data_IF_182429188483
#
_entry.id   IF_182429188483
#
_cell.length_a   1.000
_cell.length_b   1.000
_cell.length_c   1.000
_cell.angle_alpha   90.00
_cell.angle_beta   90.00
_cell.angle_gamma   90.00
#
_symmetry.space_group_name_H-M   'P 1'
#
loop_
_entity.id
_entity.type
_entity.pdbx_description
1 polymer ?
#
# COMPACT_ATOMS: atom_id res chain seq x y z
N UNK A 1 15.68 25.07 16.24
CA UNK A 1 16.59 24.20 15.89
C UNK A 1 15.47 23.11 14.54
N UNK A 2 16.00 22.72 13.09
CA UNK A 2 15.50 22.46 12.28
C UNK A 2 14.48 21.23 12.74
N UNK A 3 13.01 20.74 12.91
CA UNK A 3 12.89 19.36 13.02
C UNK A 3 12.77 18.79 12.46
N UNK A 4 13.95 18.59 11.42
CA UNK A 4 14.55 17.11 10.78
C UNK A 4 15.88 17.51 10.54
N UNK A 5 16.34 16.42 9.91
CA UNK A 5 18.07 16.32 9.50
C UNK A 5 18.09 15.83 7.91
N UNK A 6 18.35 16.86 7.35
CA UNK A 6 18.71 16.14 5.61
C UNK A 6 19.35 14.62 5.83
N UNK A 7 19.03 14.12 4.73
CA UNK A 7 20.00 12.43 4.61
C UNK A 7 21.32 12.82 4.35
N UNK A 8 22.48 12.32 3.98
CA UNK A 8 23.81 12.79 3.70
C UNK A 8 23.84 12.37 1.88
N UNK A 9 24.70 12.38 1.26
CA UNK A 9 24.58 12.64 0.03
C UNK A 9 24.68 11.02 -0.36
N UNK A 10 25.34 9.93 0.33
CA UNK A 10 25.46 8.55 -0.07
C UNK A 10 23.76 7.82 0.13
N UNK A 11 23.15 8.27 1.13
CA UNK A 11 21.73 8.07 1.75
C UNK A 11 20.93 8.89 0.73
N UNK A 12 20.96 9.71 0.51
CA UNK A 12 20.18 10.71 -0.73
C UNK A 12 20.19 9.80 -2.18
N UNK A 13 21.43 9.37 -2.57
CA UNK A 13 21.72 8.79 -3.68
C UNK A 13 21.39 7.41 -4.13
N UNK A 14 21.75 7.12 -2.97
CA UNK A 14 20.81 5.96 -2.69
C UNK A 14 19.51 5.82 -2.34
N UNK A 15 18.75 6.74 -2.26
CA UNK A 15 17.35 6.78 -1.86
C UNK A 15 16.66 6.90 -3.45
N UNK A 16 17.55 7.88 -4.18
CA UNK A 16 16.52 7.89 -5.69
C UNK A 16 16.79 6.79 -6.18
N UNK A 17 17.71 6.33 -6.31
CA UNK A 17 18.31 5.07 -6.95
C UNK A 17 17.14 4.23 -7.19
N UNK A 18 17.39 3.85 -5.61
CA UNK A 18 16.34 2.75 -4.81
C UNK A 18 14.64 2.80 -5.31
N UNK A 19 14.67 4.34 -5.34
CA UNK A 19 13.06 4.67 -5.54
C UNK A 19 13.10 4.37 -7.44
N UNK A 20 13.98 4.70 -8.33
CA UNK A 20 13.95 4.42 -9.40
C UNK A 20 13.77 2.67 -9.81
N UNK A 21 14.34 1.90 -9.21
CA UNK A 21 14.15 0.62 -9.25
C UNK A 21 13.02 -0.41 -9.07
N UNK A 22 12.62 0.48 -7.59
CA UNK A 22 11.76 0.17 -7.07
C UNK A 22 10.14 0.29 -8.22
N UNK A 23 9.84 1.43 -8.56
CA UNK A 23 8.79 1.77 -9.40
C UNK A 23 9.12 1.23 -11.47
N UNK A 24 10.43 1.02 -11.59
CA UNK A 24 10.60 -0.13 -12.49
C UNK A 24 10.21 -1.47 -12.46
N UNK A 25 10.06 -2.44 -11.29
CA UNK A 25 9.69 -3.30 -10.43
C UNK A 25 8.34 -3.23 -10.35
N UNK A 26 7.55 -2.01 -9.70
CA UNK A 26 6.24 -2.64 -9.65
C UNK A 26 5.51 -2.14 -11.10
N UNK A 27 5.86 -1.54 -12.33
CA UNK A 27 5.88 -1.79 -13.90
C UNK A 27 5.87 -3.09 -14.00
N UNK A 28 7.30 -3.68 -13.69
CA UNK A 28 7.24 -5.29 -14.32
C UNK A 28 6.70 -6.07 -14.09
N UNK A 29 5.94 -5.93 -12.51
CA UNK A 29 4.94 -6.73 -11.88
C UNK A 29 3.63 -6.92 -12.58
N UNK A 30 2.98 -5.59 -12.62
CA UNK A 30 2.01 -5.04 -13.28
C UNK A 30 1.98 -5.98 -14.91
N UNK A 31 2.78 -5.85 -15.61
CA UNK A 31 3.13 -6.14 -16.80
C UNK A 31 3.03 -7.62 -16.66
N UNK A 32 3.82 -8.49 -15.78
CA UNK A 32 3.71 -9.72 -15.32
C UNK A 32 2.73 -10.43 -15.45
N UNK A 33 1.90 -9.97 -14.66
CA UNK A 33 0.44 -10.12 -13.88
C UNK A 33 -0.54 -10.25 -15.20
N UNK A 34 -0.25 -9.58 -16.35
CA UNK A 34 -1.48 -9.87 -17.38
C UNK A 34 -0.92 -10.82 -18.37
N UNK A 35 -0.07 -11.42 -18.03
CA UNK A 35 0.38 -12.70 -19.01
C UNK A 35 0.25 -13.97 -18.18
N UNK A 36 0.12 -14.01 -16.91
CA UNK A 36 -0.44 -15.56 -16.44
C UNK A 36 -1.17 -16.26 -17.11
N UNK A 37 -1.06 -17.21 -16.44
CA UNK A 37 -1.48 -18.50 -17.37
C UNK A 37 -0.70 -19.00 -18.60
N UNK A 38 -1.00 -20.06 -19.39
CA UNK A 38 -0.45 -20.14 -20.65
C UNK A 38 -1.37 -19.85 -21.93
N UNK A 39 -0.54 -20.76 -22.84
CA UNK A 39 -0.98 -21.13 -24.31
C UNK A 39 -0.44 -22.26 -24.74
N UNK A 40 -1.05 -22.88 -25.45
CA UNK A 40 -0.91 -24.54 -26.09
C UNK A 40 -1.73 -25.05 -26.94
N UNK A 41 -0.64 -25.33 -27.46
CA UNK A 41 -1.48 -26.75 -28.80
C UNK A 41 -2.10 -28.15 -28.22
N UNK A 42 -3.24 -27.91 -28.65
CA UNK A 42 -3.54 -29.34 -28.08
C UNK A 42 -4.65 -29.54 -29.50
N UNK A 43 -4.16 -31.26 -29.45
CA UNK A 43 -5.06 -31.98 -30.82
C UNK A 43 -6.21 -32.42 -30.34
N UNK A 44 -7.19 -31.84 -31.13
CA UNK A 44 -8.28 -32.97 -30.75
C UNK A 44 -9.45 -33.10 -32.36
N UNK A 45 -10.15 -34.40 -32.30
CA UNK A 45 -10.50 -34.71 -33.55
C UNK A 45 -9.80 -34.69 -35.33
N UNK A 46 -8.39 -34.94 -35.13
CA UNK A 46 -7.52 -34.73 -35.80
C UNK A 46 -7.43 -33.24 -36.45
N UNK A 47 -7.51 -32.24 -35.28
CA UNK A 47 -7.14 -30.86 -35.25
C UNK A 47 -6.45 -29.90 -34.35
N UNK A 48 -5.38 -29.94 -35.16
CA UNK A 48 -4.99 -28.85 -33.27
C UNK A 48 -5.39 -27.30 -32.98
N UNK A 49 -5.33 -27.34 -31.68
CA UNK A 49 -6.76 -25.90 -31.30
C UNK A 49 -5.24 -24.80 -30.30
N UNK A 50 -5.51 -24.35 -30.35
CA UNK A 50 -4.70 -22.72 -29.82
C UNK A 50 -5.15 -22.83 -28.38
N UNK A 51 -5.21 -23.36 -27.20
CA UNK A 51 -5.86 -23.46 -26.01
C UNK A 51 -5.38 -22.24 -24.81
N UNK A 52 -6.03 -21.54 -24.29
CA UNK A 52 -6.02 -20.45 -23.32
C UNK A 52 -6.01 -20.91 -21.57
N UNK A 53 -5.23 -21.18 -20.69
CA UNK A 53 -4.49 -21.75 -19.90
C UNK A 53 -4.70 -20.67 -18.95
N UNK A 54 -5.79 -20.61 -17.87
CA UNK A 54 -5.73 -19.75 -16.91
C UNK A 54 -4.92 -20.04 -15.47
N UNK A 55 -4.92 -19.30 -14.37
CA UNK A 55 -3.87 -19.90 -12.97
C UNK A 55 -4.83 -20.59 -12.51
N UNK A 56 -6.45 -21.13 -12.79
CA UNK A 56 -6.70 -21.56 -12.01
C UNK A 56 -6.97 -22.94 -12.79
N UNK A 57 -6.33 -23.60 -13.67
CA UNK A 57 -6.92 -24.84 -14.80
C UNK A 57 -7.79 -24.14 -15.72
N UNK A 58 -8.56 -23.08 -15.69
CA UNK A 58 -9.43 -22.97 -16.48
C UNK A 58 -8.88 -23.10 -17.70
N UNK A 59 -9.74 -23.13 -19.32
CA UNK A 59 -8.97 -23.82 -20.41
C UNK A 59 -10.33 -22.93 -21.44
N UNK A 60 -9.65 -22.37 -22.32
CA UNK A 60 -10.76 -21.55 -23.44
C UNK A 60 -9.80 -21.88 -24.35
N UNK A 61 -10.43 -22.48 -25.40
CA UNK A 61 -10.17 -22.33 -26.70
C UNK A 61 -9.92 -21.11 -27.62
N UNK A 62 -8.98 -20.88 -28.42
CA UNK A 62 -9.31 -19.87 -29.31
C UNK A 62 -9.23 -19.81 -30.69
N UNK A 63 -8.78 -21.21 -31.37
CA UNK A 63 -9.61 -21.77 -32.12
C UNK A 63 -8.74 -22.66 -32.65
N UNK A 64 -9.00 -23.24 -33.86
CA UNK A 64 -8.40 -24.17 -35.05
C UNK A 64 -6.66 -23.30 -35.05
N UNK A 65 -5.37 -23.99 -35.55
CA UNK A 65 -4.29 -23.65 -36.02
C UNK A 65 -4.35 -23.04 -37.15
N UNK A 66 -4.19 -21.87 -37.33
CA UNK A 66 -4.12 -21.08 -38.56
C UNK A 66 -2.90 -20.06 -38.40
N UNK A 67 -2.35 -19.14 -39.61
CA UNK A 67 -1.35 -18.13 -39.25
C UNK A 67 -1.64 -17.29 -37.76
N UNK A 68 -2.62 -16.80 -38.08
CA UNK A 68 -3.55 -15.67 -37.19
C UNK A 68 -3.12 -15.94 -35.71
N UNK A 69 -3.42 -18.16 -34.93
CA UNK A 69 -3.36 -18.41 -34.18
C UNK A 69 -2.05 -18.66 -34.11
N UNK A 70 -1.14 -18.34 -34.63
CA UNK A 70 -0.05 -18.74 -34.71
C UNK A 70 0.88 -17.67 -34.20
N UNK A 71 0.36 -16.78 -35.03
CA UNK A 71 0.41 -15.20 -34.54
C UNK A 71 0.85 -14.87 -33.26
N UNK A 72 -0.98 -15.23 -32.83
CA UNK A 72 -1.04 -14.78 -31.45
C UNK A 72 -0.14 -15.64 -30.00
N UNK A 73 -0.11 -17.00 -30.75
CA UNK A 73 1.21 -18.01 -29.66
C UNK A 73 2.12 -17.29 -29.49
N UNK A 74 2.71 -17.13 -30.79
CA UNK A 74 4.45 -16.31 -30.93
C UNK A 74 4.02 -14.93 -30.00
N UNK A 75 3.37 -14.16 -30.13
CA UNK A 75 3.19 -12.51 -29.20
C UNK A 75 3.34 -13.16 -27.87
N UNK A 76 2.35 -14.11 -27.54
CA UNK A 76 2.03 -14.34 -26.24
C UNK A 76 3.15 -14.60 -25.45
N UNK A 77 4.06 -16.09 -26.14
CA UNK A 77 5.16 -16.77 -25.60
C UNK A 77 6.11 -15.58 -25.12
N UNK A 78 6.28 -14.79 -26.39
CA UNK A 78 7.97 -13.72 -26.28
C UNK A 78 7.41 -12.53 -24.85
N UNK A 79 6.37 -12.05 -25.35
CA UNK A 79 5.80 -10.98 -24.26
C UNK A 79 6.08 -11.67 -22.89
N UNK A 80 5.42 -13.14 -22.48
CA UNK A 80 5.33 -13.40 -21.45
C UNK A 80 6.93 -14.19 -20.42
N UNK A 81 7.82 -14.20 -21.84
CA UNK A 81 9.54 -14.63 -21.48
C UNK A 81 9.81 -13.19 -21.13
N UNK A 82 9.59 -12.32 -21.73
CA UNK A 82 10.32 -10.77 -21.76
C UNK A 82 9.78 -10.25 -20.05
N UNK A 83 7.98 -10.14 -19.77
CA UNK A 83 7.65 -9.96 -19.07
C UNK A 83 8.21 -10.69 -17.47
N UNK A 84 8.45 -12.02 -17.35
CA UNK A 84 9.29 -12.65 -16.54
C UNK A 84 10.31 -12.33 -16.35
N UNK A 85 11.11 -12.70 -17.34
CA UNK A 85 12.74 -12.18 -17.35
C UNK A 85 12.94 -10.85 -16.75
N UNK A 86 12.10 -9.82 -17.18
CA UNK A 86 12.11 -8.68 -16.33
C UNK A 86 11.96 -8.02 -15.41
N UNK A 87 10.91 -8.85 -14.56
CA UNK A 87 10.07 -8.73 -13.39
C UNK A 87 11.86 -9.83 -12.61
N UNK A 88 11.83 -10.64 -12.73
CA UNK A 88 12.83 -11.49 -11.77
C UNK A 88 14.19 -10.78 -11.80
N UNK A 89 14.63 -9.97 -12.96
CA UNK A 89 16.22 -9.49 -13.31
C UNK A 89 15.69 -7.77 -11.88
N UNK A 90 14.77 -7.26 -12.06
CA UNK A 90 13.85 -6.15 -11.19
C UNK A 90 14.22 -6.70 -9.48
N UNK A 91 13.48 -7.69 -9.64
CA UNK A 91 13.47 -8.06 -8.27
C UNK A 91 14.61 -8.14 -7.44
N UNK A 92 15.96 -9.35 -8.09
CA UNK A 92 17.30 -9.43 -7.43
C UNK A 92 17.94 -8.59 -7.36
N UNK A 93 17.43 -7.16 -8.28
CA UNK A 93 18.07 -5.49 -8.60
C UNK A 93 17.18 -4.93 -7.12
N UNK A 94 16.57 -4.77 -6.86
CA UNK A 94 15.76 -4.66 -5.86
C UNK A 94 16.05 -5.19 -4.25
N UNK A 95 16.77 -6.66 -4.44
CA UNK A 95 17.10 -6.85 -3.30
C UNK A 95 18.54 -6.24 -3.11
N UNK A 96 19.35 -6.21 -3.71
CA UNK A 96 20.16 -5.37 -3.49
C UNK A 96 19.86 -4.19 -3.64
N UNK A 97 19.02 -3.19 -3.46
CA UNK A 97 18.80 -1.84 -2.79
C UNK A 97 18.84 -2.09 -1.86
N UNK A 98 17.89 -3.00 -1.19
CA UNK A 98 17.45 -3.46 0.33
C UNK A 98 18.51 -3.41 1.20
N UNK A 99 19.56 -4.01 0.58
CA UNK A 99 21.04 -4.15 1.23
C UNK A 99 21.17 -3.02 1.50
N UNK A 100 21.52 -1.91 0.61
CA UNK A 100 22.31 -0.99 0.78
C UNK A 100 21.39 0.50 1.52
N UNK A 101 20.18 0.62 1.21
CA UNK A 101 19.61 1.16 1.95
C UNK A 101 19.09 0.79 3.22
N UNK A 102 19.52 -0.15 3.99
CA UNK A 102 19.84 -1.10 5.19
C UNK A 102 21.69 -0.39 5.88
N UNK A 103 22.20 0.05 4.77
CA UNK A 103 23.81 -0.18 5.20
C UNK A 103 23.80 1.45 5.35
N UNK A 104 23.12 2.16 4.60
CA UNK A 104 23.56 3.61 4.77
C UNK A 104 22.21 4.16 5.33
N UNK A 105 21.33 3.31 6.08
CA UNK A 105 20.21 3.85 6.70
C UNK A 105 19.16 4.80 6.72
N UNK A 106 18.56 4.97 5.20
CA UNK A 106 18.32 5.53 4.20
C UNK A 106 16.75 5.89 4.70
N UNK A 107 16.16 4.83 4.86
CA UNK A 107 14.76 5.28 5.57
C UNK A 107 14.54 4.04 7.20
N UNK A 108 13.49 4.57 7.69
CA UNK A 108 12.91 4.02 8.96
C UNK A 108 11.54 3.72 9.72
N UNK A 109 11.03 3.79 8.18
CA UNK A 109 9.46 2.94 8.60
C UNK A 109 9.55 2.18 9.37
N UNK A 110 8.48 1.64 10.17
CA UNK A 110 8.46 0.27 10.83
C UNK A 110 8.36 -0.35 9.92
N UNK A 111 9.36 -2.12 9.70
CA UNK A 111 9.30 -3.20 8.71
C UNK A 111 7.89 -3.73 9.40
N UNK A 112 7.03 -3.68 10.08
CA UNK A 112 5.38 -4.48 9.81
C UNK A 112 4.47 -3.29 9.13
N UNK A 113 5.13 -1.92 9.09
CA UNK A 113 4.01 -1.25 8.28
C UNK A 113 4.48 -1.34 6.57
N UNK A 114 5.52 -1.85 6.76
CA UNK A 114 6.22 -1.19 4.73
C UNK A 114 5.87 -3.08 4.93
N UNK A 115 5.79 -4.12 5.50
CA UNK A 115 5.33 -5.92 5.36
C UNK A 115 3.84 -5.27 5.08
N UNK A 116 3.40 -4.85 6.07
CA UNK A 116 1.50 -4.85 5.62
C UNK A 116 1.17 -4.13 4.36
N UNK A 117 1.60 -3.04 3.93
CA UNK A 117 1.50 -2.88 2.57
C UNK A 117 1.98 -3.34 1.54
N UNK A 118 2.85 -4.39 1.62
CA UNK A 118 3.76 -4.86 0.27
C UNK A 118 2.61 -6.22 0.42
N UNK A 119 1.61 -6.85 1.68
CA UNK A 119 0.80 -7.75 1.93
C UNK A 119 -0.38 -7.38 0.70
N UNK A 120 -1.17 -5.96 1.29
CA UNK A 120 -1.88 -5.07 0.41
C UNK A 120 -1.76 -4.98 -0.96
N UNK A 121 -0.27 -4.73 -1.19
CA UNK A 121 -0.34 -4.38 -2.48
C UNK A 121 -0.48 -5.79 -3.51
N UNK A 122 0.31 -7.22 -2.78
CA UNK A 122 0.05 -8.30 -3.62
C UNK A 122 -1.33 -8.65 -3.54
N UNK A 123 -1.55 -8.88 -2.67
CA UNK A 123 -3.37 -8.82 -2.75
C UNK A 123 -4.21 -7.93 -3.61
N UNK A 124 -3.54 -7.11 -4.32
CA UNK A 124 -4.18 -5.54 -4.91
C UNK A 124 -5.54 -5.22 -4.12
N UNK A 125 -5.74 -4.94 -2.63
CA UNK A 125 -5.94 -4.53 -2.35
C UNK A 125 -5.57 -3.03 -1.62
N UNK A 126 -4.42 -2.50 -1.92
CA UNK A 126 -3.78 -1.22 -1.32
C UNK A 126 -4.52 -0.06 -2.13
N UNK A 127 -5.03 -0.10 -3.27
CA UNK A 127 -5.94 1.19 -3.87
C UNK A 127 -6.95 1.23 -3.04
N UNK A 128 -7.43 0.58 -2.12
CA UNK A 128 -8.68 0.94 -1.27
C UNK A 128 -8.82 1.34 0.18
N UNK A 129 -7.38 2.00 0.34
CA UNK A 129 -6.76 1.87 1.79
C UNK A 129 -5.67 3.43 1.77
N UNK A 130 -6.02 4.32 2.85
CA UNK A 130 -5.18 5.59 2.32
C UNK A 130 -4.54 5.22 3.99
N UNK A 131 -2.79 5.12 4.01
CA UNK A 131 -2.42 5.78 5.14
C UNK A 131 -2.58 6.85 5.68
N UNK A 132 -3.36 7.41 6.56
CA UNK A 132 -3.65 8.72 7.28
C UNK A 132 -2.53 8.74 9.17
N UNK A 133 -3.00 9.88 9.53
CA UNK A 133 -2.25 9.80 11.04
C UNK A 133 -1.27 9.72 11.01
N UNK A 134 -0.30 9.82 11.52
CA UNK A 134 1.35 9.70 12.51
C UNK A 134 2.59 8.96 11.09
N UNK A 135 1.93 7.77 10.59
CA UNK A 135 2.73 7.36 9.88
C UNK A 135 2.84 7.64 8.34
N UNK A 136 1.61 8.54 8.01
CA UNK A 136 1.57 9.42 6.83
C UNK A 136 3.20 10.65 6.63
N UNK A 137 3.56 10.47 7.61
CA UNK A 137 5.04 11.45 7.78
C UNK A 137 5.70 10.68 7.17
N UNK A 138 6.11 9.41 7.07
CA UNK A 138 7.38 8.46 6.46
C UNK A 138 7.36 9.21 4.98
N UNK A 139 6.01 8.96 4.43
CA UNK A 139 5.90 9.72 3.05
C UNK A 139 6.54 10.97 2.27
N UNK A 140 6.01 11.78 3.73
CA UNK A 140 6.64 13.12 2.91
C UNK A 140 8.08 13.29 3.42
N UNK A 141 8.53 12.34 4.70
CA UNK A 141 9.87 12.20 5.08
C UNK A 141 10.73 11.66 3.83
N UNK A 142 9.99 10.65 3.10
CA UNK A 142 10.78 9.79 2.05
C UNK A 142 10.94 10.90 0.86
N UNK A 143 10.11 11.83 0.43
CA UNK A 143 9.90 12.58 -0.75
C UNK A 143 10.61 13.77 -0.49
N UNK A 144 10.58 14.11 0.36
CA UNK A 144 11.80 15.52 1.01
C UNK A 144 12.90 15.17 1.28
N UNK A 145 13.47 13.59 1.40
CA UNK A 145 15.06 13.15 1.49
C UNK A 145 15.34 13.71 2.74
N UNK A 146 14.23 13.55 3.70
CA UNK A 146 15.19 14.20 5.15
C UNK A 146 14.88 12.95 6.48
N UNK A 147 15.07 13.06 7.14
CA UNK A 147 14.81 12.37 8.57
C UNK A 147 13.80 13.55 9.73
N UNK A 148 12.88 13.26 10.27
CA UNK A 148 12.37 14.29 11.11
C UNK A 148 12.77 14.09 12.57
N UNK A 149 12.43 14.67 13.61
CA UNK A 149 13.07 14.13 14.97
C UNK A 149 11.70 13.09 15.46
N UNK A 150 12.14 12.41 16.05
CA UNK A 150 11.04 11.19 16.91
C UNK A 150 10.14 11.47 17.49
N UNK A 151 10.20 12.54 18.54
CA UNK A 151 8.84 13.27 19.18
C UNK A 151 7.51 13.65 18.12
N UNK A 152 7.85 13.59 16.90
CA UNK A 152 6.62 13.32 15.46
C UNK A 152 6.65 12.34 15.71
N UNK A 153 7.17 11.13 15.41
CA UNK A 153 6.52 9.80 15.17
C UNK A 153 6.57 8.97 16.60
N UNK A 154 6.45 9.33 17.55
CA UNK A 154 6.21 8.08 18.55
C UNK A 154 4.74 7.60 18.78
N UNK A 155 4.57 6.95 17.84
CA UNK A 155 2.97 6.17 17.89
C UNK A 155 3.69 4.95 17.13
N UNK A 156 2.40 3.51 17.67
CA UNK A 156 2.82 2.22 17.69
C UNK A 156 1.61 2.22 16.78
N UNK A 157 0.68 2.57 16.37
CA UNK A 157 -0.41 2.31 15.55
C UNK A 157 -0.28 3.06 14.03
N UNK A 158 -1.07 2.25 12.96
CA UNK A 158 -1.36 2.58 11.94
C UNK A 158 -2.58 2.82 11.88
N UNK A 159 -2.92 4.01 11.19
CA UNK A 159 -4.69 4.70 10.86
C UNK A 159 -4.43 4.20 8.98
N UNK A 160 -5.34 3.35 8.65
CA UNK A 160 -5.55 2.77 7.67
C UNK A 160 -7.02 3.30 7.32
N UNK A 161 -7.44 4.42 6.34
CA UNK A 161 -8.90 4.74 6.09
C UNK A 161 -9.03 4.41 4.67
N UNK A 162 -10.52 3.36 4.95
CA UNK A 162 -11.33 2.68 3.96
C UNK A 162 -12.19 3.79 3.21
N UNK A 163 -11.15 3.39 1.67
CA UNK A 163 -12.33 4.10 0.49
C UNK A 163 -13.77 3.26 0.41
N UNK A 164 -14.86 3.63 1.06
CA UNK A 164 -15.81 3.03 1.01
C UNK A 164 -16.68 3.32 -0.50
N UNK A 165 -16.12 4.21 -0.88
CA UNK A 165 -16.79 4.48 -2.78
C UNK A 165 -16.09 3.66 -3.09
N UNK A 166 -15.26 2.07 -3.11
CA UNK A 166 -14.70 1.01 -3.51
C UNK A 166 -15.36 -0.41 -2.81
N UNK A 167 -16.48 -0.11 -1.95
CA UNK A 167 -16.52 -1.14 -1.26
C UNK A 167 -17.08 -2.35 -1.74
N UNK A 168 -17.51 -2.36 -2.53
CA UNK A 168 -18.05 -3.40 -3.62
C UNK A 168 -16.64 -4.00 -4.44
N UNK A 169 -15.97 -3.35 -4.90
CA UNK A 169 -14.44 -3.89 -5.59
C UNK A 169 -13.83 -4.60 -4.59
N UNK A 170 -13.65 -4.06 -3.45
CA UNK A 170 -12.93 -4.68 -2.26
C UNK A 170 -13.86 -5.88 -1.77
N UNK A 171 -14.67 -6.24 -1.49
CA UNK A 171 -15.54 -7.08 -0.81
C UNK A 171 -15.59 -8.28 -1.89
N UNK A 172 -16.00 -7.71 -3.44
CA UNK A 172 -15.37 -9.19 -4.17
C UNK A 172 -14.19 -9.39 -4.38
N UNK A 173 -13.03 -8.78 -4.06
CA UNK A 173 -11.79 -9.03 -4.35
C UNK A 173 -11.35 -10.02 -2.77
N UNK A 174 -11.70 -9.59 -2.18
CA UNK A 174 -11.88 -10.42 -0.77
C UNK A 174 -12.40 -12.04 -0.51
N UNK A 175 -13.40 -12.04 -1.07
CA UNK A 175 -14.35 -13.47 -1.71
C UNK A 175 -13.87 -13.90 -2.62
N UNK A 176 -13.46 -13.52 -3.64
CA UNK A 176 -12.02 -14.15 -4.74
C UNK A 176 -10.72 -14.62 -4.22
N UNK A 177 -10.69 -14.26 -3.13
CA UNK A 177 -9.01 -14.74 -2.18
C UNK A 177 -9.66 -15.41 -1.19
N UNK A 178 -10.42 -15.60 -0.57
CA UNK A 178 -11.18 -16.17 0.54
C UNK A 178 -10.29 -15.92 1.43
N UNK A 179 -10.25 -14.56 2.06
CA UNK A 179 -9.58 -14.22 3.11
C UNK A 179 -10.54 -13.05 3.95
N UNK A 180 -10.44 -12.78 5.15
CA UNK A 180 -10.82 -11.56 6.05
C UNK A 180 -9.61 -10.32 5.61
N UNK A 181 -10.09 -9.16 6.18
CA UNK A 181 -8.85 -8.42 5.90
C UNK A 181 -7.84 -8.63 7.48
N UNK A 182 -8.38 -9.16 8.66
CA UNK A 182 -7.77 -10.07 9.91
C UNK A 182 -6.54 -11.17 8.96
N UNK A 183 -7.13 -12.21 8.17
CA UNK A 183 -6.35 -12.63 7.53
C UNK A 183 -4.90 -12.22 6.76
N UNK A 184 -5.27 -10.91 6.08
CA UNK A 184 -4.37 -9.96 5.37
C UNK A 184 -3.38 -9.76 6.59
N UNK A 185 -3.61 -9.19 8.06
CA UNK A 185 -2.56 -8.81 8.89
C UNK A 185 -2.32 -10.00 8.94
N UNK A 186 -2.54 -11.21 9.57
CA UNK A 186 -1.92 -12.63 9.64
C UNK A 186 -1.02 -13.13 9.21
N UNK A 187 -0.86 -13.10 7.50
CA UNK A 187 0.01 -12.91 6.66
C UNK A 187 1.31 -12.53 7.14
N UNK A 188 1.02 -11.42 7.42
CA UNK A 188 2.26 -10.19 8.43
C UNK A 188 2.49 -10.77 9.14
N UNK A 189 2.24 -11.18 10.26
CA UNK A 189 2.26 -11.49 11.78
C UNK A 189 0.85 -12.21 12.19
N UNK A 190 1.25 -13.80 12.15
CA UNK A 190 0.11 -14.56 12.68
C UNK A 190 -0.73 -14.43 14.09
N UNK A 191 -0.05 -13.50 15.20
CA UNK A 191 -0.24 -12.89 16.33
C UNK A 191 -1.48 -11.68 16.35
N UNK A 192 -1.80 -11.38 15.00
CA UNK A 192 -3.12 -10.63 15.31
C UNK A 192 -4.14 -11.23 15.67
N UNK A 193 -4.86 -10.13 16.36
CA UNK A 193 -5.92 -10.79 17.15
C UNK A 193 -6.21 -9.14 17.20
N UNK A 194 -7.94 -9.18 16.62
CA UNK A 194 -9.29 -8.26 17.11
C UNK A 194 -9.08 -7.73 18.70
N UNK A 195 -8.97 -6.62 19.12
CA UNK A 195 -9.59 -5.82 20.32
C UNK A 195 -10.33 -6.30 20.54
N UNK A 196 -10.80 -6.64 21.65
CA UNK A 196 -12.42 -6.85 21.99
C UNK A 196 -13.05 -5.73 22.80
N UNK A 197 -12.20 -4.66 23.28
CA UNK A 197 -12.74 -3.60 23.38
C UNK A 197 -12.95 -2.45 22.83
N UNK A 198 -12.40 -2.64 21.18
CA UNK A 198 -12.14 -1.81 20.07
C UNK A 198 -12.21 -2.76 18.48
N UNK A 199 -12.94 -3.12 18.25
CA UNK A 199 -13.74 -4.04 16.96
C UNK A 199 -13.08 -3.75 15.42
N UNK A 200 -12.43 -2.41 15.69
CA UNK A 200 -12.26 -1.76 14.62
C UNK A 200 -10.48 -2.21 14.71
N UNK A 201 -10.01 -2.09 15.36
CA UNK A 201 -8.16 -2.07 16.06
C UNK A 201 -7.89 -3.62 16.37
N UNK A 202 -7.40 -3.78 14.68
CA UNK A 202 -5.92 -4.86 15.00
C UNK A 202 -4.49 -5.19 16.11
N UNK A 203 -4.36 -5.90 17.09
CA UNK A 203 -3.13 -5.80 17.45
C UNK A 203 -2.08 -7.37 17.51
N UNK A 204 -1.23 -6.96 17.47
CA UNK A 204 -0.21 -8.03 17.31
C UNK A 204 0.43 -8.21 18.75
N UNK A 205 1.13 -9.75 18.99
CA UNK A 205 1.65 -9.78 20.25
C UNK A 205 2.85 -8.59 20.92
N UNK A 206 3.20 -7.91 19.53
CA UNK A 206 4.25 -6.84 20.03
C UNK A 206 3.75 -5.56 20.58
N UNK A 207 2.59 -5.61 20.29
CA UNK A 207 1.68 -4.34 20.52
C UNK A 207 1.98 -3.04 19.70
N UNK A 208 1.53 -3.60 18.19
CA UNK A 208 1.77 -3.18 16.85
C UNK A 208 0.41 -3.41 16.37
N UNK A 209 -0.71 -1.62 16.45
CA UNK A 209 -2.19 -1.75 16.24
C UNK A 209 -2.45 -1.40 14.66
N UNK A 210 -3.07 -1.77 14.23
CA UNK A 210 -4.13 -1.37 12.57
C UNK A 210 -5.21 -0.92 12.93
N UNK A 211 -5.62 0.18 12.92
CA UNK A 211 -7.26 0.66 13.37
C UNK A 211 -7.49 0.96 11.92
N UNK A 212 -8.65 0.28 10.90
CA UNK A 212 -9.58 0.30 10.45
C UNK A 212 -10.54 1.83 10.26
N UNK A 213 -10.03 2.73 9.51
CA UNK A 213 -11.21 4.51 10.32
C UNK A 213 -12.05 4.08 8.44
N UNK A 214 -13.22 4.47 8.57
CA UNK A 214 -14.03 5.26 7.35
C UNK A 214 -14.18 6.65 7.50
N UNK A 215 -14.65 7.19 6.53
CA UNK A 215 -15.81 8.37 6.28
C UNK A 215 -17.05 8.45 7.56
N UNK A 216 -17.42 9.44 8.49
CA UNK A 216 -19.23 9.39 8.22
C UNK A 216 -19.94 8.52 7.25
N UNK A 217 -20.61 8.27 7.80
CA UNK A 217 -21.74 7.72 6.89
C UNK A 217 -22.78 8.46 6.03
N UNK A 218 -22.82 8.51 4.82
CA UNK A 218 -23.75 9.10 4.33
C UNK A 218 -24.92 8.66 3.26
N UNK A 219 -26.07 9.06 3.41
CA UNK A 219 -27.80 8.26 3.19
C UNK A 219 -27.55 7.06 3.73
N UNK A 220 -27.26 6.12 2.57
CA UNK A 220 -27.89 4.63 2.59
C UNK A 220 -26.40 3.72 2.78
N UNK A 221 -25.99 4.59 3.38
CA UNK A 221 -24.32 3.86 4.14
C UNK A 221 -24.64 2.95 5.00
N UNK A 222 -24.37 1.88 5.19
CA UNK A 222 -24.68 0.78 6.43
C UNK A 222 -24.05 1.46 7.47
N UNK A 223 -24.20 1.05 8.48
CA UNK A 223 -23.80 1.63 9.79
C UNK A 223 -24.22 1.01 10.68
N UNK A 224 -23.14 -0.22 11.98
CA UNK A 224 -22.03 -0.46 11.61
C UNK A 224 -21.77 -0.97 10.30
N UNK A 225 -20.72 -0.92 10.09
CA UNK A 225 -19.65 -1.83 8.42
C UNK A 225 -18.86 -2.77 8.59
N UNK A 226 -18.92 -3.92 8.36
CA UNK A 226 -17.54 -5.16 8.63
C UNK A 226 -17.00 -4.46 7.48
N UNK A 227 -15.91 -5.41 7.36
CA UNK A 227 -14.74 -4.92 5.53
C UNK A 227 -15.06 -5.90 4.94
N UNK A 228 -15.26 -6.95 5.48
CA UNK A 228 -15.80 -8.47 4.71
C UNK A 228 -17.15 -9.48 4.94
N UNK A 229 -17.66 -10.23 4.93
CA UNK A 229 -18.30 -10.70 5.39
C UNK A 229 -18.23 -12.22 6.47
N UNK A 230 -17.01 -11.74 6.81
CA UNK A 230 -16.80 -13.06 7.73
C UNK A 230 -16.96 -12.30 8.99
N UNK A 231 -17.51 -12.95 9.77
CA UNK A 231 -18.24 -12.84 11.44
C UNK A 231 -17.06 -12.01 12.21
N UNK A 232 -15.76 -12.83 11.96
CA UNK A 232 -14.83 -12.61 12.80
C UNK A 232 -13.98 -11.24 12.40
N UNK A 233 -14.16 -10.59 11.41
CA UNK A 233 -13.52 -9.77 10.88
C UNK A 233 -13.70 -8.25 11.30
N UNK A 234 -12.74 -7.12 10.86
CA UNK A 234 -12.59 -6.12 11.55
C UNK A 234 -13.78 -5.08 11.32
N UNK A 235 -14.50 -4.11 12.02
CA UNK A 235 -15.08 -3.61 12.07
C UNK A 235 -14.65 -2.22 11.35
N UNK A 236 -15.35 -1.42 10.58
CA UNK A 236 -14.42 -0.23 10.02
C UNK A 236 -15.56 1.38 11.01
N UNK A 237 -14.82 2.11 11.71
CA UNK A 237 -15.05 2.73 12.65
C UNK A 237 -15.33 4.80 11.99
N UNK A 238 -16.42 5.09 12.07
CA UNK A 238 -16.73 6.32 11.47
C UNK A 238 -15.35 7.42 12.31
N UNK A 239 -15.02 8.20 11.28
CA UNK A 239 -13.86 8.90 11.64
C UNK A 239 -14.10 10.94 11.10
N UNK A 240 -14.51 11.80 12.15
CA UNK A 240 -14.91 12.51 11.88
C UNK A 240 -14.01 13.02 10.65
N UNK A 241 -15.14 14.05 9.88
CA UNK A 241 -14.50 14.80 8.49
C UNK A 241 -13.53 14.29 7.68
N UNK A 242 -13.41 12.80 7.76
CA UNK A 242 -12.69 11.47 6.68
C UNK A 242 -13.14 12.10 5.40
N UNK A 243 -14.17 12.27 5.18
CA UNK A 243 -14.77 12.56 3.76
C UNK A 243 -13.87 13.73 3.37
N UNK A 244 -12.79 14.82 3.65
CA UNK A 244 -12.21 15.94 3.59
C UNK A 244 -10.66 14.71 3.33
N UNK A 245 -10.74 14.45 4.01
CA UNK A 245 -9.13 13.04 3.46
C UNK A 245 -10.00 12.14 1.84
N UNK A 246 -11.07 11.33 2.27
CA UNK A 246 -10.59 10.53 0.79
C UNK A 246 -11.19 11.74 -0.33
N UNK A 247 -11.27 12.71 -0.10
CA UNK A 247 -11.76 13.91 -1.18
C UNK A 247 -10.07 14.49 -1.75
N UNK A 248 -9.50 14.67 -1.20
CA UNK A 248 -8.33 15.18 -1.54
C UNK A 248 -7.23 14.77 -2.00
N UNK A 249 -6.85 15.19 -3.22
CA UNK A 249 -5.87 14.08 -4.02
C UNK A 249 -4.56 13.36 -3.19
N UNK A 250 -4.72 11.84 -3.20
CA UNK A 250 -3.76 11.17 -3.21
C UNK A 250 -2.19 11.67 -3.06
N UNK A 251 -1.67 11.25 -2.15
CA UNK A 251 -0.10 11.62 -2.15
C UNK A 251 0.71 9.84 -1.99
N UNK A 252 0.78 9.58 -3.07
CA UNK A 252 1.67 8.53 -3.46
C UNK A 252 3.42 8.59 -3.40
N UNK A 253 4.25 7.91 -2.50
CA UNK A 253 5.69 7.94 -2.58
C UNK A 253 6.23 6.12 -1.72
N UNK A 254 7.19 5.61 -2.93
CA UNK A 254 7.93 4.43 -1.96
C UNK A 254 8.41 5.12 -0.82
N UNK A 255 8.30 4.21 0.00
CA UNK A 255 9.26 4.40 1.93
C UNK A 255 10.15 3.24 2.08
N UNK A 256 11.12 3.41 2.79
CA UNK A 256 11.87 2.41 3.13
C UNK A 256 11.89 2.16 4.67
N UNK A 257 11.74 0.81 4.94
CA UNK A 257 12.06 0.32 6.39
C UNK A 257 13.67 0.62 6.68
N UNK A 258 13.60 0.28 8.23
CA UNK A 258 14.89 0.33 8.83
C UNK A 258 15.16 -1.10 7.79
N UNK A 259 15.25 -1.75 7.74
CA UNK A 259 15.44 -2.84 7.16
C UNK A 259 16.08 -3.25 5.69
N UNK A 260 16.12 -1.72 4.99
CA UNK A 260 16.05 -1.59 3.55
C UNK A 260 14.84 -1.27 2.77
N UNK A 261 13.63 -2.13 3.06
CA UNK A 261 12.20 -2.71 2.28
C UNK A 261 11.71 -2.33 1.72
N UNK A 262 11.57 -1.86 1.09
CA UNK A 262 10.36 -0.95 0.43
C UNK A 262 9.05 -1.44 -0.29
N UNK A 263 7.97 -0.07 0.04
CA UNK A 263 6.47 -0.51 -0.27
C UNK A 263 6.27 1.04 -0.68
N UNK A 264 5.33 1.03 -2.09
CA UNK A 264 4.74 2.33 -2.05
C UNK A 264 3.26 2.43 -0.98
N UNK A 265 3.27 3.66 -0.58
CA UNK A 265 2.71 4.14 0.22
C UNK A 265 1.49 5.14 0.05
N UNK A 266 0.61 4.69 -0.13
CA UNK A 266 -0.50 6.61 -0.41
C UNK A 266 -1.34 7.03 0.83
N UNK A 267 -0.78 8.24 0.85
CA UNK A 267 -1.42 9.00 2.02
C UNK A 267 -1.86 9.83 1.79
N UNK A 268 -2.56 11.07 2.12
CA UNK A 268 -3.25 12.36 1.96
C UNK A 268 -2.15 13.37 1.54
N UNK A 269 -2.49 14.27 0.57
CA UNK A 269 -1.75 15.63 0.10
C UNK A 269 -0.93 16.60 1.19
N UNK A 270 0.04 17.09 1.83
CA UNK A 270 0.07 17.27 2.35
C UNK A 270 -0.65 18.76 2.76
N UNK A 271 -1.16 19.09 1.93
CA UNK A 271 -2.39 20.76 2.52
C UNK A 271 -3.59 20.53 3.26
N UNK A 272 -3.82 18.67 2.68
CA UNK A 272 -4.63 18.56 3.54
C UNK A 272 -4.48 17.27 4.71
N UNK A 273 -3.05 16.98 4.89
CA UNK A 273 -2.75 16.68 6.27
C UNK A 273 -2.55 17.76 7.40
N UNK A 274 -1.67 18.82 6.57
CA UNK A 274 -2.19 20.23 7.86
C UNK A 274 -3.04 20.77 8.22
N UNK A 275 -4.18 20.60 7.26
CA UNK A 275 -5.23 21.10 7.82
C UNK A 275 -6.18 20.74 8.60
N UNK A 276 -6.26 18.93 8.55
CA UNK A 276 -6.51 17.68 9.17
C UNK A 276 -5.95 17.67 10.61
N UNK A 277 -4.71 18.11 10.83
CA UNK A 277 -4.00 18.02 11.92
C UNK A 277 -4.04 19.56 12.94
N UNK A 278 -4.50 20.44 12.11
CA UNK A 278 -5.01 21.71 12.90
C UNK A 278 -6.21 21.83 13.17
N UNK A 279 -7.31 21.26 12.92
CA UNK A 279 -8.17 20.88 12.67
C UNK A 279 -8.21 20.41 13.64
N UNK A 280 -7.76 18.86 13.98
CA UNK A 280 -7.33 17.86 15.25
C UNK A 280 -7.28 18.77 16.43
N UNK A 281 -6.23 19.32 16.61
CA UNK A 281 -5.62 20.22 17.61
C UNK A 281 -6.13 21.47 17.79
N UNK A 282 -7.12 22.08 17.52
CA UNK A 282 -8.19 22.84 17.65
C UNK A 282 -9.89 22.23 18.45
N UNK A 283 -10.20 20.71 18.46
CA UNK A 283 -11.57 20.30 18.64
C UNK A 283 -11.36 20.35 20.03
N UNK A 284 -12.54 20.38 20.67
CA UNK A 284 -12.82 20.94 22.36
C UNK A 284 -12.38 19.02 22.94
N UNK A 285 -13.03 18.01 21.78
CA UNK A 285 -12.66 16.42 22.28
C UNK A 285 -11.87 15.53 22.10
N UNK A 286 -10.82 16.66 21.62
CA UNK A 286 -9.33 15.74 21.41
C UNK A 286 -8.79 16.07 22.77
N UNK A 287 -7.94 14.82 22.87
CA UNK A 287 -7.01 14.24 23.97
C UNK A 287 -6.52 15.61 24.41
N UNK A 288 -6.18 15.58 25.07
CA UNK A 288 -4.74 17.05 25.36
C UNK A 288 -3.86 16.45 25.68
N UNK A 289 -3.12 15.49 25.42
CA UNK A 289 -1.70 14.51 25.57
C UNK A 289 -1.72 14.65 24.32
N UNK A 290 -2.93 14.63 23.20
CA UNK A 290 -2.42 14.45 21.51
C UNK A 290 -2.47 16.15 21.07
N UNK A 291 -2.89 16.94 21.36
CA UNK A 291 -2.69 18.28 21.02
C UNK A 291 -1.36 19.04 20.24
N UNK A 292 -0.88 19.24 21.27
CA UNK A 292 0.50 20.04 21.00
C UNK A 292 1.53 19.25 19.84
N UNK A 293 1.51 17.76 20.21
CA UNK A 293 2.01 16.60 18.75
C UNK A 293 1.36 16.73 17.58
N UNK A 294 -0.18 16.77 17.44
CA UNK A 294 -0.66 17.13 16.26
C UNK A 294 -0.29 18.80 15.88
N UNK A 295 -0.17 19.86 16.50
CA UNK A 295 0.62 20.91 15.89
C UNK A 295 1.80 20.80 15.43
N UNK A 296 2.34 20.31 16.22
CA UNK A 296 3.68 19.55 15.58
C UNK A 296 4.13 19.25 14.50
N UNK A 297 3.29 18.32 14.18
CA UNK A 297 2.70 17.74 12.97
C UNK A 297 2.64 18.39 11.65
N UNK A 298 1.32 19.48 11.90
CA UNK A 298 1.15 20.04 11.13
C UNK A 298 2.75 20.90 10.18
N UNK A 299 2.70 21.75 11.53
CA UNK A 299 3.89 22.51 11.13
C UNK A 299 5.08 21.77 10.56
N UNK A 300 5.61 20.71 11.26
CA UNK A 300 6.58 20.10 10.07
C UNK A 300 6.16 19.84 8.93
N UNK A 301 4.99 19.15 8.36
CA UNK A 301 4.46 19.44 6.97
C UNK A 301 4.62 20.10 6.06
N UNK A 302 3.83 21.78 6.70
CA UNK A 302 4.02 22.86 5.87
C UNK A 302 4.92 23.17 5.67
N UNK A 303 5.85 23.24 6.57
CA UNK A 303 7.26 23.59 6.52
C UNK A 303 7.94 22.69 5.03
N UNK A 304 7.91 21.18 5.13
CA UNK A 304 8.49 20.22 4.09
C UNK A 304 7.96 20.79 3.30
N UNK A 305 6.72 20.86 2.98
CA UNK A 305 5.73 20.70 1.76
C UNK A 305 6.02 22.67 0.89
N UNK A 306 6.46 23.56 1.64
CA UNK A 306 6.65 24.82 1.45
C UNK A 306 8.60 24.96 0.77
N UNK A 307 9.03 23.77 1.37
CA UNK A 307 10.63 23.95 1.07
C UNK A 307 10.85 22.97 -0.11
N UNK A 308 10.33 21.58 0.15
CA UNK A 308 10.51 20.95 -1.27
C UNK A 308 9.09 20.54 -2.36
N UNK A 309 8.69 21.69 -2.08
CA UNK A 309 7.75 21.97 -3.26
C UNK A 309 7.05 20.33 -3.17
N UNK A 310 6.18 19.55 -2.53
CA UNK A 310 5.81 18.70 -1.96
C UNK A 310 4.71 18.77 -2.48
N UNK A 311 4.25 18.46 -3.61
CA UNK A 311 2.65 18.41 -4.62
C UNK A 311 1.39 17.99 -3.47
N UNK A 312 0.86 19.33 -3.51
CA UNK A 312 -0.91 19.17 -2.72
C UNK A 312 -1.67 18.54 -4.03
#
# INVERSE_FOLDING_TARGET
>A
MEPWIELDEDALRQLIDAKAVFEAWESARAKAAEVRGGMLWRTAKGREYLIRTGVDNKQKSLGVRSEKTEEMYSRFVTRKEAAETRLKTLTEELDRHRRLNRAVRVGRAPDILVAILQVMARLNIAEHFIVIGTHALYAYEAAAGVRLQERALATRDVDLLWDTRKRLQFASRMKNLELSMLDVLRKVDSTFEIRDDQLFTAVNAKGFEVDILRREAADLDPNPLQLTDDEDDLWAVQARRANVLLGSAPFSTPIVSVTGRMARMTTISPTAFVEFKRWMASSADRDPLKISRDRLQASIVEELANRFQLAG
#
